data_IF_184223806581
#
_entry.id   IF_184223806581
#
_cell.length_a   1.000
_cell.length_b   1.000
_cell.length_c   1.000
_cell.angle_alpha   90.00
_cell.angle_beta   90.00
_cell.angle_gamma   90.00
#
_symmetry.space_group_name_H-M   'P 1'
#
loop_
_entity.id
_entity.type
_entity.pdbx_description
1 polymer ?
#
# COMPACT_ATOMS: atom_id res chain seq x y z
N UNK A 1 -2.82 -28.58 22.14
CA UNK A 1 -3.25 -27.56 23.42
C UNK A 1 -3.66 -25.94 23.04
N UNK A 2 -2.88 -25.13 22.22
CA UNK A 2 -3.48 -24.16 22.22
C UNK A 2 -4.96 -23.62 21.02
N UNK A 3 -5.25 -24.74 19.96
CA UNK A 3 -6.77 -24.94 19.55
C UNK A 3 -7.50 -24.99 20.33
N UNK A 4 -7.60 -25.35 21.47
CA UNK A 4 -8.34 -26.23 22.25
C UNK A 4 -8.91 -24.91 22.97
N UNK A 5 -7.72 -23.94 23.77
CA UNK A 5 -8.23 -23.18 24.18
C UNK A 5 -8.85 -21.85 23.63
N UNK A 6 -8.37 -21.81 22.12
CA UNK A 6 -8.94 -20.90 20.66
C UNK A 6 -10.25 -21.44 21.03
N UNK A 7 -10.56 -22.56 20.63
CA UNK A 7 -12.30 -23.09 20.81
C UNK A 7 -12.67 -22.76 21.80
N UNK A 8 -12.37 -22.35 23.04
CA UNK A 8 -13.11 -22.11 24.03
C UNK A 8 -13.31 -20.86 24.28
N UNK A 9 -12.39 -19.79 24.01
CA UNK A 9 -12.24 -18.64 24.17
C UNK A 9 -13.48 -17.90 23.30
N UNK A 10 -13.82 -18.30 21.94
CA UNK A 10 -14.61 -18.07 20.96
C UNK A 10 -16.02 -18.54 21.38
N UNK A 11 -16.10 -19.55 22.07
CA UNK A 11 -17.33 -19.69 23.32
C UNK A 11 -17.89 -19.08 24.03
N UNK A 12 -17.17 -17.99 24.31
CA UNK A 12 -17.26 -16.67 25.37
C UNK A 12 -18.79 -16.05 25.24
N UNK A 13 -19.49 -16.06 26.16
CA UNK A 13 -20.95 -15.17 25.91
C UNK A 13 -20.75 -13.99 25.10
N UNK A 14 -19.39 -13.29 25.49
CA UNK A 14 -18.81 -11.84 24.56
C UNK A 14 -18.68 -12.16 23.42
N UNK A 15 -17.66 -13.46 22.52
CA UNK A 15 -17.81 -13.66 21.09
C UNK A 15 -18.92 -13.63 20.73
N UNK A 16 -19.62 -14.04 21.11
CA UNK A 16 -21.03 -14.64 20.74
C UNK A 16 -21.58 -13.18 20.48
N UNK A 17 -22.01 -12.64 21.45
CA UNK A 17 -22.39 -11.25 21.15
C UNK A 17 -21.77 -10.61 20.31
N UNK A 18 -20.82 -10.41 20.08
CA UNK A 18 -19.75 -9.56 18.97
C UNK A 18 -20.37 -9.77 17.92
N UNK A 19 -20.40 -11.23 17.48
CA UNK A 19 -20.68 -11.89 15.92
C UNK A 19 -22.40 -11.97 16.04
N UNK A 20 -22.85 -12.37 16.72
CA UNK A 20 -24.44 -11.24 16.65
C UNK A 20 -24.96 -9.99 16.34
N UNK A 21 -23.71 -9.14 17.09
CA UNK A 21 -24.09 -7.89 16.85
C UNK A 21 -23.58 -7.65 15.14
N UNK A 22 -22.52 -7.85 15.04
CA UNK A 22 -21.76 -7.31 13.67
C UNK A 22 -22.68 -8.45 12.72
N UNK A 23 -23.50 -9.44 12.74
CA UNK A 23 -24.78 -10.52 11.83
C UNK A 23 -25.60 -9.53 11.15
N UNK A 24 -26.12 -8.76 12.39
CA UNK A 24 -27.53 -7.97 12.44
C UNK A 24 -26.75 -6.53 12.07
N UNK A 25 -26.46 -6.16 12.52
CA UNK A 25 -25.42 -4.52 11.63
C UNK A 25 -25.25 -4.93 9.73
N UNK A 26 -24.57 -5.72 9.57
CA UNK A 26 -24.49 -6.00 7.99
C UNK A 26 -25.63 -6.96 7.66
N UNK A 27 -26.73 -6.97 8.08
CA UNK A 27 -27.76 -7.84 7.20
C UNK A 27 -27.51 -9.21 6.65
N UNK A 28 -26.91 -9.95 7.58
CA UNK A 28 -26.20 -11.47 7.55
C UNK A 28 -26.65 -12.08 7.73
N UNK A 29 -27.11 -13.82 7.49
CA UNK A 29 -27.69 -15.18 8.34
C UNK A 29 -26.77 -15.37 8.82
N UNK A 30 -27.15 -16.00 10.18
CA UNK A 30 -26.44 -16.69 10.70
C UNK A 30 -24.95 -17.53 10.61
N UNK A 31 -24.42 -17.57 10.47
CA UNK A 31 -22.99 -18.62 9.95
C UNK A 31 -23.15 -18.09 8.48
N UNK A 32 -23.34 -17.00 7.90
CA UNK A 32 -22.79 -16.63 6.65
C UNK A 32 -21.28 -16.02 6.70
N UNK A 33 -20.58 -16.37 5.44
CA UNK A 33 -19.42 -15.87 6.18
C UNK A 33 -19.50 -14.58 5.50
N UNK A 34 -18.43 -13.38 6.23
CA UNK A 34 -18.37 -12.45 6.32
C UNK A 34 -17.18 -12.26 5.93
N UNK A 35 -16.70 -11.28 4.45
CA UNK A 35 -15.77 -10.82 4.04
C UNK A 35 -15.25 -9.44 4.75
N UNK A 36 -13.42 -9.63 4.99
CA UNK A 36 -13.39 -8.05 5.45
C UNK A 36 -13.27 -7.12 4.20
N UNK A 37 -13.05 -7.38 3.13
CA UNK A 37 -12.71 -6.64 2.04
C UNK A 37 -13.99 -6.67 0.81
N UNK A 38 -15.49 -7.06 1.03
CA UNK A 38 -16.40 -6.97 0.03
C UNK A 38 -16.18 -5.71 -1.05
N UNK A 39 -16.50 -6.29 -2.29
CA UNK A 39 -16.16 -5.15 -3.42
C UNK A 39 -18.22 -4.94 -3.41
N UNK A 40 -18.59 -4.05 -3.48
CA UNK A 40 -20.04 -3.47 -3.69
C UNK A 40 -20.46 -2.82 -5.05
N UNK A 41 -21.48 -3.67 -5.96
CA UNK A 41 -21.19 -2.71 -7.12
C UNK A 41 -23.13 -2.88 -7.18
N UNK A 42 -23.59 -2.02 -8.11
CA UNK A 42 -24.63 -1.53 -8.06
C UNK A 42 -24.75 -1.32 -10.26
N UNK A 43 -26.23 -0.62 -10.11
CA UNK A 43 -26.44 -0.68 -11.46
C UNK A 43 -25.61 0.37 -12.51
N UNK A 44 -24.94 1.04 -11.43
CA UNK A 44 -24.01 2.12 -12.41
C UNK A 44 -22.60 1.29 -12.86
N UNK A 45 -22.11 0.38 -12.49
CA UNK A 45 -20.63 -0.29 -12.49
C UNK A 45 -21.66 -1.55 -13.62
N UNK A 46 -22.56 -2.02 -13.63
CA UNK A 46 -23.28 -2.84 -14.67
C UNK A 46 -23.58 -2.25 -16.16
N UNK A 47 -24.19 -0.68 -15.69
CA UNK A 47 -23.98 -0.02 -16.76
C UNK A 47 -22.93 0.60 -17.80
N UNK A 48 -22.00 0.76 -17.35
CA UNK A 48 -20.77 1.57 -18.06
C UNK A 48 -20.14 0.20 -18.16
N UNK A 49 -20.06 -1.06 -17.61
CA UNK A 49 -18.93 -2.24 -18.69
C UNK A 49 -19.89 -2.68 -19.84
N UNK A 50 -21.09 -2.84 -19.81
CA UNK A 50 -21.83 -2.90 -20.70
C UNK A 50 -21.77 -1.99 -21.77
N UNK A 51 -21.48 -0.69 -21.55
CA UNK A 51 -21.09 0.85 -22.72
C UNK A 51 -19.97 0.33 -23.16
N UNK A 52 -18.72 -0.14 -22.60
CA UNK A 52 -17.64 -0.58 -22.55
C UNK A 52 -17.61 -1.76 -24.11
N UNK A 53 -18.48 -2.85 -23.57
CA UNK A 53 -18.86 -4.09 -24.32
C UNK A 53 -19.13 -3.24 -25.46
N UNK A 54 -20.23 -3.00 -25.51
CA UNK A 54 -21.09 -2.28 -27.13
C UNK A 54 -20.43 -1.36 -28.01
N UNK A 55 -19.45 -0.13 -27.47
CA UNK A 55 -18.28 0.43 -28.01
C UNK A 55 -17.27 -0.08 -27.87
N UNK A 56 -16.94 -2.21 -28.34
CA UNK A 56 -15.81 -2.49 -28.77
C UNK A 56 -14.73 -1.96 -27.40
N UNK A 57 -14.96 -1.51 -26.35
CA UNK A 57 -13.78 -0.32 -26.04
C UNK A 57 -13.14 -1.15 -24.79
N UNK A 58 -12.78 -2.13 -25.08
CA UNK A 58 -12.32 -3.43 -24.07
C UNK A 58 -10.62 -3.64 -23.98
N UNK A 59 -9.65 -2.81 -24.49
CA UNK A 59 -8.33 -2.46 -24.45
C UNK A 59 -8.26 -1.34 -23.56
N UNK A 60 -6.46 -1.17 -23.60
CA UNK A 60 -5.88 -0.32 -22.82
C UNK A 60 -6.34 1.30 -22.83
N UNK A 61 -6.06 1.24 -24.50
CA UNK A 61 -6.46 2.71 -25.06
C UNK A 61 -7.67 2.96 -25.35
N UNK A 62 -8.92 2.15 -24.28
CA UNK A 62 -10.00 2.94 -24.32
C UNK A 62 -10.55 4.63 -23.67
N UNK A 63 -11.75 4.86 -23.90
CA UNK A 63 -12.08 6.19 -23.73
C UNK A 63 -12.19 6.36 -22.02
N UNK A 64 -12.74 4.74 -21.35
CA UNK A 64 -12.65 5.29 -19.96
C UNK A 64 -11.58 5.18 -19.15
N UNK A 65 -10.93 4.34 -19.70
CA UNK A 65 -9.25 4.41 -19.33
C UNK A 65 -8.36 5.61 -19.20
N UNK A 66 -8.44 6.65 -20.36
CA UNK A 66 -8.12 8.19 -20.12
C UNK A 66 -9.18 8.90 -19.15
N UNK A 67 -10.37 8.66 -18.90
CA UNK A 67 -11.68 9.26 -17.92
C UNK A 67 -10.79 9.31 -16.74
N UNK A 68 -10.82 7.62 -16.35
CA UNK A 68 -10.21 7.29 -15.11
C UNK A 68 -9.07 8.22 -14.90
N UNK A 69 -8.04 8.11 -15.59
CA UNK A 69 -6.77 8.71 -15.36
C UNK A 69 -7.27 10.57 -15.28
N UNK A 70 -7.54 11.21 -16.16
CA UNK A 70 -8.20 12.50 -15.67
C UNK A 70 -9.30 12.65 -14.75
N UNK A 71 -9.54 11.63 -14.38
CA UNK A 71 -10.50 11.86 -12.69
C UNK A 71 -9.57 11.51 -11.62
N UNK A 72 -8.57 10.45 -11.52
CA UNK A 72 -7.43 10.51 -10.67
C UNK A 72 -6.71 11.86 -10.36
N UNK A 73 -6.07 12.55 -11.27
CA UNK A 73 -5.31 13.76 -11.99
C UNK A 73 -6.17 14.74 -10.67
N UNK A 74 -7.70 14.75 -11.48
CA UNK A 74 -8.29 15.83 -10.57
C UNK A 74 -8.69 15.66 -8.84
N UNK A 75 -8.78 14.40 -8.34
CA UNK A 75 -8.56 14.07 -7.17
C UNK A 75 -7.32 14.39 -6.09
N UNK A 76 -6.38 13.84 -6.68
CA UNK A 76 -4.82 13.70 -6.21
C UNK A 76 -4.42 15.18 -6.59
N UNK A 77 -4.75 15.82 -7.18
CA UNK A 77 -4.07 17.18 -7.86
C UNK A 77 -2.44 16.95 -8.52
N UNK A 78 -2.50 15.58 -8.60
CA UNK A 78 -1.01 15.02 -9.39
C UNK A 78 -1.25 15.60 -11.47
N UNK A 79 0.20 15.98 -11.54
CA UNK A 79 0.28 16.47 -12.38
C UNK A 79 0.03 15.07 -13.77
N UNK A 80 0.10 13.75 -13.46
CA UNK A 80 0.13 12.71 -14.12
C UNK A 80 -0.45 11.99 -13.85
N UNK A 81 -0.99 10.93 -13.99
CA UNK A 81 -1.83 9.50 -13.76
C UNK A 81 -1.62 8.49 -14.88
N UNK A 82 -1.46 7.19 -14.17
CA UNK A 82 -1.15 5.85 -15.92
C UNK A 82 -2.34 4.62 -15.18
N UNK A 83 -2.98 4.52 -15.92
CA UNK A 83 -3.93 3.28 -15.32
C UNK A 83 -3.10 2.24 -15.27
N UNK A 84 -3.35 0.91 -14.23
CA UNK A 84 -2.87 -0.24 -14.29
C UNK A 84 -3.83 -1.35 -14.26
N UNK A 85 -3.56 -2.60 -14.23
CA UNK A 85 -4.81 -3.46 -14.00
C UNK A 85 -4.54 -3.57 -12.53
N UNK A 86 -4.03 -3.78 -11.96
CA UNK A 86 -3.53 -3.37 -10.24
C UNK A 86 -2.97 -3.08 -9.63
N UNK A 87 -3.08 -2.62 -8.32
CA UNK A 87 -1.78 -2.48 -7.56
C UNK A 87 -0.60 -2.48 -7.28
N UNK A 88 -0.94 -4.09 -7.28
CA UNK A 88 0.61 -4.49 -7.61
C UNK A 88 1.35 -3.88 -9.13
N UNK A 89 0.77 -4.15 -10.20
CA UNK A 89 1.37 -3.44 -11.42
C UNK A 89 1.84 -1.70 -11.38
N UNK A 90 0.82 -1.47 -10.45
CA UNK A 90 1.00 0.32 -9.96
C UNK A 90 2.32 0.31 -9.55
N UNK A 91 2.40 -0.60 -8.29
CA UNK A 91 3.93 -0.57 -7.57
C UNK A 91 5.35 -0.94 -8.29
N UNK A 92 5.02 -1.96 -9.25
CA UNK A 92 6.06 -2.29 -10.05
C UNK A 92 6.52 -0.89 -11.11
N UNK A 93 5.26 -0.60 -11.57
CA UNK A 93 5.58 0.68 -12.94
C UNK A 93 6.09 1.72 -12.08
N UNK A 94 5.75 2.44 -10.55
CA UNK A 94 6.46 3.38 -9.88
C UNK A 94 7.79 2.87 -10.07
N UNK A 95 8.24 1.79 -9.31
CA UNK A 95 9.80 1.63 -8.95
C UNK A 95 10.49 1.38 -10.04
N UNK A 96 9.91 1.17 -11.55
CA UNK A 96 10.82 1.33 -12.72
C UNK A 96 10.50 2.86 -13.10
N UNK A 97 9.92 3.83 -12.85
CA UNK A 97 9.99 4.92 -13.28
C UNK A 97 10.84 5.42 -12.41
N UNK A 98 10.92 5.61 -11.08
CA UNK A 98 12.15 5.85 -10.03
C UNK A 98 13.32 5.52 -10.62
N UNK A 99 13.46 4.62 -11.43
CA UNK A 99 15.12 4.04 -11.89
C UNK A 99 15.83 3.35 -10.62
N UNK A 100 14.78 2.18 -10.36
CA UNK A 100 15.06 1.31 -9.25
C UNK A 100 15.46 0.06 -10.07
N UNK A 101 16.92 0.01 -9.91
CA UNK A 101 17.87 -1.54 -10.28
C UNK A 101 17.79 -2.56 -9.74
N UNK A 102 18.51 -3.69 -10.34
CA UNK A 102 18.79 -4.88 -9.43
C UNK A 102 19.81 -4.33 -8.35
N UNK A 103 19.68 -5.29 -7.54
CA UNK A 103 20.23 -5.24 -6.14
C UNK A 103 20.01 -3.89 -5.45
N UNK A 104 19.02 -2.88 -5.96
CA UNK A 104 19.13 -1.93 -5.12
C UNK A 104 18.37 -2.42 -3.65
N UNK A 105 18.24 -1.59 -2.29
CA UNK A 105 17.23 -1.81 -1.63
C UNK A 105 16.51 -0.68 -1.13
N UNK A 106 14.91 -0.85 -1.51
CA UNK A 106 14.23 -0.14 -0.90
C UNK A 106 13.78 -0.21 0.79
N UNK A 107 13.36 0.18 1.24
CA UNK A 107 12.69 0.26 3.10
C UNK A 107 11.45 0.19 2.42
N UNK A 108 10.64 -0.25 3.20
CA UNK A 108 9.38 -0.67 3.78
C UNK A 108 9.06 -1.28 4.73
N UNK A 109 7.54 -0.81 5.04
CA UNK A 109 7.14 -0.91 6.68
C UNK A 109 7.03 -2.57 6.55
N UNK A 110 7.24 -3.23 7.88
CA UNK A 110 6.92 -4.19 8.54
C UNK A 110 5.42 -5.11 8.06
N UNK A 111 4.58 -3.92 8.37
CA UNK A 111 3.27 -4.25 8.00
C UNK A 111 2.68 -3.10 6.60
N UNK A 112 2.71 -4.35 5.91
CA UNK A 112 2.16 -3.84 5.02
C UNK A 112 1.49 -4.93 3.97
N UNK A 113 1.05 -4.96 2.41
CA UNK A 113 -0.34 -5.72 1.87
C UNK A 113 1.55 -6.09 1.10
N UNK A 114 1.75 -7.50 0.61
CA UNK A 114 2.47 -8.40 0.29
C UNK A 114 2.58 -7.46 -0.84
N UNK A 115 2.21 -6.92 -1.85
CA UNK A 115 2.47 -6.53 -2.86
C UNK A 115 3.10 -5.54 -2.77
N UNK A 116 3.63 -4.78 -2.24
CA UNK A 116 4.85 -3.93 -1.87
C UNK A 116 6.09 -4.89 -2.14
N UNK A 117 6.26 -5.57 -1.12
CA UNK A 117 7.32 -6.88 -1.09
C UNK A 117 7.52 -7.59 -2.73
N UNK A 118 6.80 -8.09 -3.56
CA UNK A 118 6.12 -8.12 -4.75
C UNK A 118 7.27 -7.70 -5.51
N UNK A 119 6.60 -6.08 -5.71
CA UNK A 119 7.08 -5.25 -6.60
C UNK A 119 8.26 -4.96 -6.74
N UNK A 120 8.98 -4.83 -4.72
CA UNK A 120 10.21 -4.99 -5.37
C UNK A 120 11.00 -6.44 -5.88
N UNK A 121 10.51 -6.98 -5.77
CA UNK A 121 11.42 -8.66 -6.19
C UNK A 121 11.06 -8.50 -8.09
N UNK A 122 10.43 -8.13 -8.42
CA UNK A 122 10.39 -8.07 -9.86
C UNK A 122 11.19 -6.94 -10.31
N UNK A 123 11.63 -6.12 -9.86
CA UNK A 123 12.57 -5.04 -10.35
C UNK A 123 13.95 -5.52 -10.15
N UNK A 124 13.94 -6.71 -9.30
CA UNK A 124 15.44 -7.49 -8.83
C UNK A 124 15.88 -6.61 -7.80
N UNK A 125 14.97 -6.05 -6.96
CA UNK A 125 15.88 -5.27 -5.46
C UNK A 125 15.58 -5.96 -4.67
N UNK A 126 15.84 -5.60 -3.38
CA UNK A 126 16.18 -6.20 -1.99
C UNK A 126 14.96 -5.35 -1.34
N UNK A 127 13.50 -5.87 -0.81
CA UNK A 127 12.79 -4.49 0.38
C UNK A 127 13.57 -5.30 1.46
N UNK A 128 13.69 -4.33 2.33
CA UNK A 128 14.29 -3.74 3.68
C UNK A 128 13.36 -3.44 4.38
N UNK A 129 12.86 -4.31 5.18
CA UNK A 129 12.01 -4.22 5.97
C UNK A 129 12.05 -2.86 7.35
N UNK A 130 11.38 -2.48 7.60
CA UNK A 130 11.41 -0.94 8.43
C UNK A 130 10.61 -1.40 9.95
N UNK A 131 10.49 -0.46 10.65
CA UNK A 131 9.59 -0.77 11.94
C UNK A 131 8.55 0.12 12.05
N UNK A 132 7.46 -0.17 12.38
CA UNK A 132 6.40 0.62 12.40
C UNK A 132 6.22 1.39 13.94
N UNK A 133 5.11 2.75 13.80
CA UNK A 133 4.26 2.81 15.04
C UNK A 133 3.35 2.61 15.36
N UNK A 134 2.94 2.44 16.68
CA UNK A 134 1.41 1.84 17.31
C UNK A 134 0.40 2.70 16.30
N UNK A 135 0.41 3.91 16.75
CA UNK A 135 -0.33 5.36 16.56
C UNK A 135 -1.30 4.85 15.39
N UNK A 136 -0.42 5.11 14.26
CA UNK A 136 -1.23 4.84 12.90
C UNK A 136 -0.81 3.51 11.96
N UNK A 137 0.14 2.81 12.46
CA UNK A 137 0.22 1.45 11.84
C UNK A 137 1.53 1.66 10.84
N UNK A 138 1.91 2.79 10.49
CA UNK A 138 2.90 3.71 9.57
C UNK A 138 3.84 3.67 9.92
N UNK A 139 5.47 4.35 9.22
CA UNK A 139 6.58 3.89 9.22
C UNK A 139 6.74 4.73 11.25
N UNK A 140 7.41 3.89 11.75
CA UNK A 140 8.50 5.01 12.70
C UNK A 140 9.72 5.78 12.62
N UNK A 141 9.16 6.53 12.05
CA UNK A 141 10.40 7.84 11.30
C UNK A 141 11.41 7.75 12.45
N UNK A 142 11.51 7.86 13.53
CA UNK A 142 12.35 8.09 14.80
C UNK A 142 13.49 6.90 14.47
N UNK A 143 12.81 5.82 14.90
CA UNK A 143 13.71 4.55 14.95
C UNK A 143 14.62 4.65 13.51
N UNK A 144 13.52 4.76 12.02
CA UNK A 144 14.28 4.59 10.76
C UNK A 144 15.46 5.42 10.54
N UNK A 145 15.25 7.27 11.42
CA UNK A 145 16.11 7.86 10.84
C UNK A 145 17.33 7.01 11.89
N UNK A 146 17.51 7.23 13.17
CA UNK A 146 18.28 6.20 14.01
C UNK A 146 19.63 5.16 13.42
N UNK A 147 18.60 4.01 13.04
CA UNK A 147 18.73 3.02 12.24
C UNK A 147 19.85 3.57 10.97
N UNK A 148 19.01 4.41 9.65
CA UNK A 148 19.62 4.94 8.96
C UNK A 148 21.26 5.32 9.36
N UNK A 149 21.26 6.25 10.03
CA UNK A 149 22.15 7.23 10.71
C UNK A 149 23.53 6.14 11.21
N UNK A 150 23.02 5.31 11.64
CA UNK A 150 24.06 4.33 12.13
C UNK A 150 24.62 3.16 11.16
N UNK A 151 23.62 2.59 10.20
CA UNK A 151 24.25 1.50 9.67
C UNK A 151 24.47 1.71 8.08
N UNK A 152 24.19 3.00 7.61
CA UNK A 152 24.38 3.73 6.62
C UNK A 152 25.52 4.15 6.57
N UNK A 153 26.01 4.44 4.84
CA UNK A 153 27.51 5.90 4.99
C UNK A 153 26.83 6.23 3.29
N UNK A 154 27.44 7.71 2.87
CA UNK A 154 27.20 7.85 1.73
C UNK A 154 28.16 7.62 0.68
N UNK A 155 28.15 7.25 -0.56
CA UNK A 155 29.01 6.93 -1.02
C UNK A 155 28.54 8.19 -2.61
N UNK A 156 29.46 8.50 -3.27
CA UNK A 156 29.01 8.41 -5.16
C UNK A 156 27.62 9.29 -4.74
N UNK A 157 26.86 10.13 -3.62
CA UNK A 157 25.22 10.67 -3.58
C UNK A 157 24.37 9.91 -3.64
N UNK A 158 24.70 8.40 -3.14
CA UNK A 158 23.91 6.91 -3.11
C UNK A 158 24.29 7.12 -1.08
N UNK A 159 23.03 6.29 -0.37
CA UNK A 159 22.78 5.88 0.94
C UNK A 159 22.99 4.37 0.57
N UNK A 160 24.77 3.93 0.94
CA UNK A 160 24.83 2.96 1.07
C UNK A 160 24.09 1.94 2.40
N UNK A 161 23.74 0.66 2.38
CA UNK A 161 24.11 -0.39 3.42
C UNK A 161 25.64 -0.89 3.97
N UNK A 162 25.67 -0.61 4.91
CA UNK A 162 27.41 -0.86 5.90
C UNK A 162 27.68 -2.47 5.77
N UNK A 163 26.39 -3.24 6.21
CA UNK A 163 26.16 -4.62 6.10
C UNK A 163 26.57 -5.05 4.92
N UNK A 164 25.14 -4.77 4.05
CA UNK A 164 25.09 -5.12 2.46
C UNK A 164 25.98 -5.08 1.46
N UNK A 165 26.50 -3.35 1.80
CA UNK A 165 27.07 -2.82 0.57
C UNK A 165 25.84 -2.30 -0.73
N UNK A 166 24.98 -2.53 -0.38
CA UNK A 166 23.95 -2.35 -1.66
C UNK A 166 23.50 -1.14 -1.25
N UNK A 167 23.25 -0.12 -2.50
CA UNK A 167 22.03 1.21 -2.52
C UNK A 167 21.17 0.99 -1.75
N UNK A 168 20.58 2.09 -0.64
CA UNK A 168 19.46 1.79 -0.41
C UNK A 168 18.80 3.15 -1.08
N UNK A 169 17.86 3.06 -2.37
CA UNK A 169 17.39 3.86 -3.35
C UNK A 169 16.16 4.42 -3.12
N UNK A 170 15.49 3.71 -2.37
CA UNK A 170 13.86 4.52 -2.31
C UNK A 170 13.27 4.03 -1.10
N UNK A 171 12.44 4.58 0.09
CA UNK A 171 11.28 3.99 0.72
C UNK A 171 10.01 4.11 -0.04
N UNK A 172 9.45 3.02 0.40
CA UNK A 172 7.61 2.96 0.05
C UNK A 172 6.94 2.73 1.25
N UNK A 173 6.32 3.65 1.23
CA UNK A 173 5.59 3.63 2.47
C UNK A 173 3.78 3.41 2.31
N UNK A 174 3.06 2.48 3.25
CA UNK A 174 1.63 2.00 3.15
C UNK A 174 0.83 3.56 3.73
N UNK A 175 -0.26 3.80 3.54
CA UNK A 175 -1.13 4.01 4.23
C UNK A 175 -2.09 3.91 4.40
N UNK A 176 -2.10 2.56 5.77
CA UNK A 176 -2.27 1.31 6.44
C UNK A 176 -3.74 2.14 6.93
N UNK A 177 -5.17 1.40 6.04
CA UNK A 177 -6.36 1.73 6.75
C UNK A 177 -6.80 3.25 5.84
N UNK A 178 -6.06 3.43 5.29
CA UNK A 178 -6.52 5.07 5.11
C UNK A 178 -6.01 5.78 5.92
N UNK A 179 -5.00 5.65 6.84
CA UNK A 179 -4.10 6.61 7.88
C UNK A 179 -2.75 7.14 7.31
N UNK A 180 -2.91 8.36 7.09
CA UNK A 180 -1.42 8.96 6.59
C UNK A 180 -0.23 8.68 7.49
N UNK A 181 0.74 8.57 7.04
CA UNK A 181 2.21 8.53 7.55
C UNK A 181 2.45 9.96 7.80
N UNK A 182 3.01 9.85 8.64
CA UNK A 182 3.68 11.79 8.98
C UNK A 182 4.78 12.07 7.72
N UNK A 183 4.03 12.65 6.82
CA UNK A 183 4.97 13.22 5.88
C UNK A 183 5.55 14.32 6.15
N UNK A 184 5.98 14.77 7.17
CA UNK A 184 6.40 15.67 7.52
C UNK A 184 7.44 15.31 8.02
N UNK A 185 7.97 14.27 8.69
CA UNK A 185 9.42 13.29 9.30
C UNK A 185 9.47 12.42 8.15
N UNK A 186 8.92 12.19 7.07
CA UNK A 186 8.80 11.01 5.64
C UNK A 186 9.82 12.40 4.77
N UNK A 187 9.73 13.48 4.50
CA UNK A 187 10.51 14.54 3.86
C UNK A 187 11.63 14.67 4.31
N UNK A 188 11.96 14.64 6.03
CA UNK A 188 13.04 15.02 6.39
C UNK A 188 14.19 13.88 5.99
N UNK A 189 13.38 12.52 5.89
CA UNK A 189 14.40 11.34 5.59
C UNK A 189 14.55 11.48 4.25
N UNK A 190 13.48 11.55 3.48
CA UNK A 190 14.58 11.48 2.08
C UNK A 190 15.01 12.17 1.70
N UNK A 191 14.88 13.70 2.16
CA UNK A 191 16.02 14.36 2.00
C UNK A 191 17.80 14.33 2.40
N UNK A 192 17.00 14.11 4.00
CA UNK A 192 18.60 13.52 4.61
C UNK A 192 19.23 12.58 4.21
N UNK A 193 18.83 11.39 3.42
CA UNK A 193 19.48 9.87 2.77
C UNK A 193 19.24 10.09 1.40
N UNK A 194 18.86 10.68 0.89
CA UNK A 194 18.89 11.09 -0.75
C UNK A 194 18.05 9.86 -1.34
N UNK A 195 16.90 9.77 -0.61
CA UNK A 195 15.86 8.47 -1.06
C UNK A 195 14.87 9.57 -2.04
N UNK A 196 14.47 8.13 -2.88
CA UNK A 196 13.22 8.30 -3.76
C UNK A 196 12.13 7.82 -3.10
N UNK A 197 10.72 8.57 -3.32
CA UNK A 197 9.70 8.16 -2.40
C UNK A 197 8.48 7.08 -3.41
N UNK A 198 8.05 6.33 -3.15
CA UNK A 198 6.39 5.63 -3.45
C UNK A 198 5.40 5.48 -2.22
N UNK A 199 4.43 6.32 -2.43
CA UNK A 199 3.31 6.42 -1.62
C UNK A 199 2.16 4.97 -1.95
N UNK A 200 2.18 4.14 -1.44
CA UNK A 200 1.03 3.26 -1.54
C UNK A 200 -0.27 3.97 -1.06
N UNK A 201 -1.17 4.65 -1.63
CA UNK A 201 -2.60 5.12 -1.30
C UNK A 201 -3.90 4.06 -1.29
N UNK A 202 -3.36 2.77 -1.65
CA UNK A 202 -4.30 2.00 -2.11
C UNK A 202 -5.92 1.86 -1.45
N UNK A 203 -5.18 2.12 0.02
CA UNK A 203 -6.42 2.50 1.46
C UNK A 203 -6.96 3.94 1.41
N UNK A 204 -6.10 4.60 0.80
CA UNK A 204 -6.12 6.61 0.65
C UNK A 204 -6.52 6.94 0.33
N UNK A 205 -6.94 6.62 -1.03
CA UNK A 205 -7.53 7.77 -2.30
C UNK A 205 -8.74 8.81 -1.48
N UNK A 206 -8.92 9.71 -1.33
CA UNK A 206 -9.64 10.87 -1.29
C UNK A 206 -9.05 11.11 0.44
N UNK A 207 -8.36 10.86 1.13
CA UNK A 207 -7.83 11.09 2.83
C UNK A 207 -6.93 12.72 2.00
N UNK A 208 -6.62 13.34 3.21
CA UNK A 208 -6.34 14.10 3.10
C UNK A 208 -5.17 14.69 4.40
N UNK A 209 -3.75 14.83 3.95
CA UNK A 209 -2.75 15.05 5.09
C UNK A 209 -3.00 16.63 4.93
N UNK A 210 -2.87 17.23 6.82
CA UNK A 210 -3.40 18.60 7.34
C UNK A 210 -2.39 18.77 7.34
#
# INVERSE_FOLDING_TARGET
>A
METLKFWIMLKSKIAINIVDSIEKSLNKRKNERIYLHEPYFNKTEISLMNKCIKKNSVSTAGFYTKEFEEKIKLITKAKYATATINGTSALHLALLAIGIKKNDEILIPALNFIASANACLYVGATPHFIDIESKTLGVNFKKLKEYLSKNTKFKNGYCLNKKTKKPIRAIMIMHTFGHPNNLKDLRKIIKKFNLRCIEDAAEGLGSYYK
#
